data_IF_067335312509
#
_entry.id   IF_067335312509
#
_cell.length_a   1.000
_cell.length_b   1.000
_cell.length_c   1.000
_cell.angle_alpha   90.00
_cell.angle_beta   90.00
_cell.angle_gamma   90.00
#
_symmetry.space_group_name_H-M   'P 1'
#
loop_
_entity.id
_entity.type
_entity.pdbx_description
1 polymer ?
#
# COMPACT_ATOMS: atom_id res chain seq x y z
N UNK A 1 -46.36 4.69 -11.77
CA UNK A 1 -45.37 4.99 -11.83
C UNK A 1 -44.38 3.73 -11.71
N UNK A 2 -43.18 3.77 -12.02
CA UNK A 2 -42.24 2.58 -12.33
C UNK A 2 -41.16 3.25 -10.79
N UNK A 3 -41.36 2.69 -9.99
CA UNK A 3 -40.46 3.20 -9.07
C UNK A 3 -38.58 2.36 -9.75
N UNK A 4 -37.87 3.15 -10.43
CA UNK A 4 -36.42 3.41 -10.86
C UNK A 4 -35.60 2.89 -9.27
N UNK A 5 -35.44 1.51 -9.17
CA UNK A 5 -34.17 1.46 -8.07
C UNK A 5 -32.70 2.40 -8.62
N UNK A 6 -32.42 3.29 -7.56
CA UNK A 6 -31.62 4.15 -7.70
C UNK A 6 -30.21 2.64 -7.96
N UNK A 7 -29.35 3.26 -9.18
CA UNK A 7 -28.70 2.52 -9.54
C UNK A 7 -27.45 1.91 -8.29
N UNK A 8 -27.39 0.95 -8.02
CA UNK A 8 -26.55 -0.05 -6.69
C UNK A 8 -25.64 1.13 -6.15
N UNK A 9 -25.67 1.67 -5.23
CA UNK A 9 -24.33 2.31 -4.78
C UNK A 9 -22.90 2.03 -4.78
N UNK A 10 -21.89 2.48 -5.83
CA UNK A 10 -20.99 1.89 -5.74
C UNK A 10 -20.49 0.86 -4.47
N UNK A 11 -20.25 0.22 -4.77
CA UNK A 11 -19.71 -0.61 -3.37
C UNK A 11 -17.83 -0.19 -3.32
N UNK A 12 -17.88 0.80 -2.44
CA UNK A 12 -16.16 1.34 -1.95
C UNK A 12 -15.72 -0.09 -1.06
N UNK A 13 -15.72 -1.45 -2.14
CA UNK A 13 -15.01 -2.24 -1.71
C UNK A 13 -13.44 -2.43 -1.49
N UNK A 14 -12.92 -3.04 -0.68
CA UNK A 14 -11.75 -2.17 0.69
C UNK A 14 -10.71 -2.70 -0.69
N UNK A 15 -11.05 -3.14 -2.25
CA UNK A 15 -9.73 -3.01 -2.70
C UNK A 15 -9.17 -2.05 -3.16
N UNK A 16 -9.96 -0.41 -3.33
CA UNK A 16 -9.90 0.98 -3.34
C UNK A 16 -8.54 1.48 -2.18
N UNK A 17 -9.36 0.65 -0.71
CA UNK A 17 -8.41 1.24 0.62
C UNK A 17 -6.51 0.37 0.05
N UNK A 18 -7.33 -0.54 -0.38
CA UNK A 18 -5.95 -1.66 -0.17
C UNK A 18 -4.48 -0.92 -1.44
N UNK A 19 -5.57 -0.71 -2.42
CA UNK A 19 -4.44 0.37 -3.36
C UNK A 19 -4.04 1.58 -3.10
N UNK A 20 -4.86 2.57 -2.33
CA UNK A 20 -4.27 3.86 -1.41
C UNK A 20 -3.03 3.57 -0.89
N UNK A 21 -2.89 2.47 0.16
CA UNK A 21 -2.01 2.03 1.19
C UNK A 21 -0.63 1.64 0.28
N UNK A 22 -1.20 0.72 -0.66
CA UNK A 22 0.04 -0.01 -1.54
C UNK A 22 0.75 1.44 -2.39
N UNK A 23 0.23 2.34 -2.72
CA UNK A 23 0.61 3.65 -3.15
C UNK A 23 1.75 4.22 -2.11
N UNK A 24 1.06 4.59 -1.07
CA UNK A 24 1.40 5.51 -0.03
C UNK A 24 2.48 4.66 0.42
N UNK A 25 2.41 3.23 0.70
CA UNK A 25 3.93 2.30 1.20
C UNK A 25 4.99 2.67 0.44
N UNK A 26 4.60 2.35 -1.23
CA UNK A 26 5.63 2.76 -2.73
C UNK A 26 6.19 3.92 -2.60
N UNK A 27 5.51 5.36 -2.29
CA UNK A 27 6.10 6.60 -2.36
C UNK A 27 7.22 6.65 -1.09
N UNK A 28 6.72 5.94 0.12
CA UNK A 28 7.52 6.08 1.58
C UNK A 28 9.10 5.29 1.03
N UNK A 29 9.17 4.11 0.71
CA UNK A 29 9.71 3.29 -0.21
C UNK A 29 11.18 4.19 -0.79
N UNK A 30 10.43 4.94 -1.76
CA UNK A 30 11.62 6.06 -2.71
C UNK A 30 12.19 6.61 -2.00
N UNK A 31 11.14 7.46 -1.08
CA UNK A 31 11.42 8.69 0.14
C UNK A 31 12.97 8.19 0.62
N UNK A 32 12.85 6.96 1.33
CA UNK A 32 13.67 6.74 2.37
C UNK A 32 14.73 5.79 1.53
N UNK A 33 14.85 6.03 0.46
CA UNK A 33 16.26 5.04 -0.51
C UNK A 33 16.39 6.34 -0.81
N UNK A 34 16.26 7.54 -1.58
CA UNK A 34 16.85 8.81 -1.63
C UNK A 34 17.28 9.42 -0.20
N UNK A 35 16.68 9.63 0.66
CA UNK A 35 17.16 9.61 2.34
C UNK A 35 18.54 8.97 2.59
N UNK A 36 18.45 8.28 2.05
CA UNK A 36 19.57 6.58 3.28
C UNK A 36 20.88 7.19 1.80
N UNK A 37 20.84 7.43 0.48
CA UNK A 37 21.74 7.32 -0.42
C UNK A 37 22.72 8.73 0.31
N UNK A 38 22.17 9.45 1.02
CA UNK A 38 22.89 10.98 1.03
C UNK A 38 23.12 11.28 2.79
N UNK A 39 23.03 10.01 3.48
CA UNK A 39 22.88 10.38 4.91
C UNK A 39 24.10 9.70 5.26
N UNK A 40 24.91 10.26 6.01
CA UNK A 40 26.71 9.94 7.07
C UNK A 40 26.42 9.76 7.83
N UNK A 41 25.22 10.08 8.90
CA UNK A 41 25.07 9.79 10.31
C UNK A 41 24.50 8.25 10.57
N UNK A 42 25.57 7.36 10.80
CA UNK A 42 25.21 5.94 11.19
C UNK A 42 23.49 5.58 11.96
N UNK A 43 23.41 5.90 13.20
CA UNK A 43 22.18 6.13 13.50
C UNK A 43 21.08 6.60 12.91
N UNK A 44 21.10 7.56 12.14
CA UNK A 44 19.78 7.91 11.35
C UNK A 44 19.85 7.40 9.88
N UNK A 45 20.92 6.90 9.81
CA UNK A 45 21.18 5.80 8.78
C UNK A 45 20.39 4.30 9.17
N UNK A 46 20.83 4.06 10.05
CA UNK A 46 19.99 2.62 10.94
C UNK A 46 18.52 2.69 11.00
N UNK A 47 17.85 4.13 11.17
CA UNK A 47 16.66 4.29 11.72
C UNK A 47 16.03 4.07 9.86
N UNK A 48 16.34 5.03 9.27
CA UNK A 48 16.01 5.04 7.67
C UNK A 48 15.90 3.65 7.06
N UNK A 49 16.95 2.50 7.69
CA UNK A 49 16.64 1.48 6.86
C UNK A 49 15.56 0.56 7.61
N UNK A 50 15.53 0.51 9.26
CA UNK A 50 13.92 -0.43 9.76
C UNK A 50 13.43 0.55 9.11
N UNK A 51 12.59 1.71 8.92
CA UNK A 51 11.57 2.24 8.45
C UNK A 51 11.25 1.27 7.32
N UNK A 52 12.43 1.68 6.35
CA UNK A 52 12.51 0.67 4.54
C UNK A 52 12.17 -0.50 4.87
N UNK A 53 12.45 -1.31 5.34
CA UNK A 53 12.58 -2.60 5.85
C UNK A 53 10.84 -2.92 5.82
N UNK A 54 10.43 -2.10 7.39
CA UNK A 54 8.61 -2.21 8.05
C UNK A 54 7.92 -1.55 6.51
N UNK A 55 8.26 -0.41 5.96
CA UNK A 55 7.32 -0.12 4.47
C UNK A 55 7.64 -1.61 3.65
N UNK A 56 8.66 -2.34 3.23
CA UNK A 56 8.92 -3.36 2.50
C UNK A 56 8.37 -4.76 2.71
N UNK A 57 7.61 -4.70 4.19
CA UNK A 57 7.02 -5.36 4.58
C UNK A 57 5.67 -5.21 4.92
N UNK A 58 5.13 -3.90 4.99
CA UNK A 58 3.62 -4.08 4.53
C UNK A 58 3.08 -4.13 2.86
N UNK A 59 4.06 -3.78 2.12
CA UNK A 59 3.83 -3.45 0.57
C UNK A 59 3.71 -5.39 0.32
N UNK A 60 4.67 -6.28 0.89
CA UNK A 60 4.56 -7.10 0.59
C UNK A 60 3.18 -8.21 0.85
N UNK A 61 2.96 -7.97 2.30
CA UNK A 61 1.91 -8.76 2.81
C UNK A 61 0.14 -7.60 2.29
N UNK A 62 0.21 -6.69 1.85
CA UNK A 62 -1.01 -5.94 0.78
C UNK A 62 -0.92 -6.65 -0.43
N UNK A 63 0.25 -6.94 -0.96
CA UNK A 63 0.51 -7.59 -2.43
C UNK A 63 -0.01 -9.10 -2.16
N UNK A 64 0.52 -9.56 -1.02
CA UNK A 64 -0.59 -11.10 -0.57
C UNK A 64 -2.13 -11.52 -0.32
N UNK A 65 -2.39 -10.23 0.35
CA UNK A 65 -3.72 -9.97 0.30
C UNK A 65 -4.48 -10.01 -1.23
N UNK A 66 -3.97 -9.01 -1.97
CA UNK A 66 -4.42 -9.02 -3.85
C UNK A 66 -4.45 -10.26 -4.26
N UNK A 67 -3.50 -10.86 -3.95
CA UNK A 67 -3.02 -11.83 -5.07
C UNK A 67 -4.23 -13.30 -4.25
N UNK A 68 -4.25 -13.30 -3.60
CA UNK A 68 -5.28 -14.39 -2.72
C UNK A 68 -6.56 -14.03 -3.22
N UNK A 69 -7.17 -12.76 -3.11
CA UNK A 69 -8.57 -12.20 -3.61
C UNK A 69 -8.64 -12.33 -4.84
N UNK A 70 -7.53 -12.58 -6.03
CA UNK A 70 -7.82 -12.45 -7.35
C UNK A 70 -8.19 -14.43 -7.36
N UNK A 71 -7.46 -15.16 -6.81
CA UNK A 71 -7.41 -16.54 -6.73
C UNK A 71 -9.44 -17.07 -6.20
N UNK A 72 -9.64 -16.15 -5.00
CA UNK A 72 -11.09 -16.38 -4.50
C UNK A 72 -11.73 -16.43 -5.50
N UNK A 73 -11.73 -14.97 -6.20
CA UNK A 73 -13.17 -14.45 -7.14
C UNK A 73 -13.12 -15.34 -8.85
N UNK A 74 -11.81 -16.19 -9.32
CA UNK A 74 -11.92 -17.07 -9.76
C UNK A 74 -12.72 -18.68 -9.96
#
# INVERSE_FOLDING_TARGET
MKVVDPPNMQSCDGSHVDALATFVTAQNIELYKARLATEANLGRRRVLLELLANEFAKLSKTRRRVEQMKVDLS
#
